data_IF_036310013835
#
_entry.id   IF_036310013835
#
_cell.length_a   1.000
_cell.length_b   1.000
_cell.length_c   1.000
_cell.angle_alpha   90.00
_cell.angle_beta   90.00
_cell.angle_gamma   90.00
#
_symmetry.space_group_name_H-M   'P 1'
#
loop_
_entity.id
_entity.type
_entity.pdbx_description
1 polymer ?
#
# COMPACT_ATOMS: atom_id res chain seq x y z
N UNK A 1 9.95 -16.16 -4.67
CA UNK A 1 10.88 -15.46 -5.36
C UNK A 1 10.92 -14.45 -5.65
N UNK A 2 11.98 -13.91 -5.71
CA UNK A 2 12.53 -12.42 -5.90
C UNK A 2 12.47 -12.24 -7.38
N UNK A 3 11.60 -11.32 -8.04
CA UNK A 3 11.70 -11.30 -9.41
C UNK A 3 11.89 -9.88 -9.67
N UNK A 4 13.29 -9.04 -10.43
CA UNK A 4 13.43 -8.00 -10.77
C UNK A 4 13.03 -7.79 -11.88
N UNK A 5 12.22 -6.42 -12.26
CA UNK A 5 12.02 -6.03 -13.60
C UNK A 5 12.54 -4.67 -13.81
N UNK A 6 13.66 -4.84 -14.63
CA UNK A 6 14.40 -3.32 -15.21
C UNK A 6 13.18 -2.55 -16.05
N UNK A 7 13.49 -0.62 -15.73
CA UNK A 7 12.78 0.10 -16.47
C UNK A 7 13.33 0.63 -17.80
N UNK A 8 12.64 0.42 -19.18
CA UNK A 8 13.57 0.81 -20.01
C UNK A 8 14.30 2.25 -19.88
N UNK A 9 15.28 2.85 -20.54
CA UNK A 9 15.72 4.35 -21.02
C UNK A 9 15.04 4.38 -21.95
N UNK A 10 14.38 5.62 -22.05
CA UNK A 10 13.83 6.10 -23.37
C UNK A 10 14.58 6.48 -24.21
N UNK A 11 14.86 6.20 -25.33
CA UNK A 11 15.37 6.64 -26.64
C UNK A 11 14.68 7.71 -27.10
N UNK A 12 14.63 8.64 -27.55
CA UNK A 12 14.18 9.56 -28.20
C UNK A 12 13.90 9.16 -29.74
N UNK A 13 13.13 8.63 -30.42
CA UNK A 13 13.69 8.68 -32.02
C UNK A 13 11.79 9.56 -32.53
N UNK A 14 11.66 10.50 -33.28
CA UNK A 14 11.06 11.20 -34.36
C UNK A 14 10.68 9.94 -35.47
N UNK A 15 8.98 10.54 -35.07
CA UNK A 15 8.33 9.60 -36.13
C UNK A 15 7.10 9.44 -36.74
N UNK A 16 6.55 10.91 -37.41
CA UNK A 16 5.33 10.87 -37.80
C UNK A 16 4.28 9.43 -38.69
N UNK A 17 3.56 9.80 -37.89
CA UNK A 17 2.36 8.53 -38.47
C UNK A 17 1.30 8.40 -37.80
N UNK A 18 0.48 8.94 -38.14
CA UNK A 18 -1.51 9.14 -37.77
C UNK A 18 -2.06 7.32 -37.94
N UNK A 19 -2.25 6.90 -36.49
CA UNK A 19 -3.54 6.48 -36.60
C UNK A 19 -4.37 6.34 -35.57
N UNK A 20 -5.56 6.60 -35.54
CA UNK A 20 -6.51 6.79 -34.06
C UNK A 20 -6.49 5.51 -34.02
N UNK A 21 -6.39 4.96 -32.94
CA UNK A 21 -7.49 3.67 -32.21
C UNK A 21 -8.63 3.87 -32.04
N UNK A 22 -9.75 4.69 -32.42
CA UNK A 22 -11.28 4.09 -32.23
C UNK A 22 -11.98 3.24 -31.18
N UNK A 23 -11.57 3.42 -30.27
CA UNK A 23 -11.90 2.41 -29.03
C UNK A 23 -12.53 2.48 -27.72
N UNK A 24 -12.70 3.56 -26.89
CA UNK A 24 -13.04 3.78 -25.87
C UNK A 24 -14.25 3.29 -25.38
N UNK A 25 -13.53 1.83 -24.75
CA UNK A 25 -14.65 1.28 -24.10
C UNK A 25 -14.66 2.19 -22.77
N UNK A 26 -15.56 3.08 -22.69
CA UNK A 26 -16.44 3.74 -21.38
C UNK A 26 -16.41 2.07 -20.30
N UNK A 27 -15.30 2.11 -19.72
CA UNK A 27 -15.52 1.05 -18.60
C UNK A 27 -16.66 1.83 -17.52
N UNK A 28 -17.93 0.82 -17.14
CA UNK A 28 -18.98 1.72 -16.07
C UNK A 28 -18.11 2.21 -15.29
N UNK A 29 -17.54 3.36 -14.41
CA UNK A 29 -17.83 3.69 -13.62
C UNK A 29 -18.31 3.02 -12.16
N UNK A 30 -17.49 2.62 -11.52
CA UNK A 30 -17.30 1.30 -10.28
C UNK A 30 -18.48 2.55 -9.65
N UNK A 31 -19.38 2.07 -8.72
CA UNK A 31 -20.00 2.57 -7.69
C UNK A 31 -18.93 3.34 -6.90
N UNK A 32 -19.55 4.92 -7.04
CA UNK A 32 -18.30 5.14 -5.31
C UNK A 32 -18.91 4.98 -4.15
N UNK A 33 -17.72 4.21 -3.41
CA UNK A 33 -18.04 3.55 -2.34
C UNK A 33 -18.21 5.14 -1.50
N UNK A 34 -19.20 5.07 -1.07
CA UNK A 34 -19.04 6.15 -0.06
C UNK A 34 -18.31 5.83 1.39
N UNK A 35 -17.77 7.41 2.10
CA UNK A 35 -16.54 6.92 2.45
C UNK A 35 -17.30 6.19 4.24
N UNK A 36 -16.77 5.25 4.76
CA UNK A 36 -16.93 4.57 6.00
C UNK A 36 -16.57 5.49 7.02
N UNK A 37 -17.91 6.14 7.90
CA UNK A 37 -17.38 6.91 8.57
C UNK A 37 -16.57 6.51 9.91
N UNK A 38 -15.74 6.91 10.65
CA UNK A 38 -14.63 6.64 11.13
C UNK A 38 -14.11 7.53 12.85
N UNK A 39 -13.70 7.23 13.65
CA UNK A 39 -13.08 7.90 15.03
C UNK A 39 -12.11 7.39 15.42
N UNK A 40 -11.27 7.66 15.53
CA UNK A 40 -9.39 7.04 15.83
C UNK A 40 -9.56 8.08 17.80
N UNK A 41 -9.40 7.65 18.77
CA UNK A 41 -7.98 8.25 19.79
C UNK A 41 -6.98 7.61 19.35
N UNK A 42 -5.95 8.46 19.33
CA UNK A 42 -4.68 8.58 19.10
C UNK A 42 -3.85 8.10 21.14
N UNK A 43 -2.76 7.74 21.26
CA UNK A 43 -2.21 7.56 22.35
C UNK A 43 -0.70 7.27 21.63
N UNK A 44 0.33 7.57 23.04
CA UNK A 44 1.89 7.45 22.43
C UNK A 44 2.05 6.00 22.20
N UNK A 45 2.84 5.93 21.59
CA UNK A 45 3.38 4.56 21.92
C UNK A 45 3.54 4.05 23.26
N UNK A 46 3.55 2.67 23.78
CA UNK A 46 3.55 1.96 24.92
C UNK A 46 5.25 1.32 24.60
N UNK A 47 5.96 0.83 25.61
CA UNK A 47 6.94 0.17 25.45
C UNK A 47 7.17 -1.05 24.43
N UNK A 48 5.94 -2.16 25.48
CA UNK A 48 5.52 -3.08 24.77
C UNK A 48 5.24 -3.35 23.00
N UNK A 49 4.62 -1.92 21.97
CA UNK A 49 4.45 -1.55 21.15
C UNK A 49 5.82 -1.77 20.62
N UNK A 50 6.48 -0.64 20.94
CA UNK A 50 7.68 -0.50 20.48
C UNK A 50 8.54 -1.86 20.44
N UNK A 51 8.69 -2.59 21.37
CA UNK A 51 9.36 -3.76 21.00
C UNK A 51 8.43 -4.53 20.85
N UNK A 52 7.07 -4.65 20.04
CA UNK A 52 6.54 -5.15 18.82
C UNK A 52 7.02 -5.13 17.76
N UNK A 53 7.01 -3.78 17.72
CA UNK A 53 7.94 -3.41 16.21
C UNK A 53 9.32 -3.78 15.78
N UNK A 54 10.11 -3.25 17.05
CA UNK A 54 11.47 -3.71 17.03
C UNK A 54 11.91 -5.13 16.57
N UNK A 55 11.02 -5.93 16.95
CA UNK A 55 11.00 -7.48 16.53
C UNK A 55 11.17 -7.34 14.95
N UNK A 56 10.96 -6.86 14.27
CA UNK A 56 10.98 -6.49 12.52
C UNK A 56 11.79 -5.08 12.41
N UNK A 57 12.47 -4.60 13.40
CA UNK A 57 13.98 -3.77 13.02
C UNK A 57 13.15 -2.74 13.05
N UNK A 58 11.60 -2.30 13.23
CA UNK A 58 10.96 -0.82 12.91
C UNK A 58 11.18 -0.02 13.85
N UNK A 59 11.93 1.11 13.91
CA UNK A 59 12.28 1.91 15.03
C UNK A 59 10.96 2.76 15.23
N UNK A 60 10.87 4.12 16.35
CA UNK A 60 9.86 4.86 16.01
C UNK A 60 9.65 5.33 15.19
N UNK A 61 10.34 5.72 15.13
CA UNK A 61 11.35 7.05 13.80
C UNK A 61 10.83 6.78 12.49
N UNK A 62 10.37 5.47 12.21
CA UNK A 62 10.11 4.91 11.10
C UNK A 62 8.65 5.12 11.03
N UNK A 63 8.42 4.47 12.08
CA UNK A 63 6.53 4.41 12.54
C UNK A 63 5.75 6.03 12.55
N UNK A 64 6.97 6.91 12.74
CA UNK A 64 6.29 8.25 13.03
C UNK A 64 6.40 8.93 11.71
N UNK A 65 7.34 8.37 11.07
CA UNK A 65 7.56 8.83 9.33
C UNK A 65 6.77 8.39 8.48
N UNK A 66 6.21 7.29 8.34
CA UNK A 66 5.21 6.34 7.75
C UNK A 66 3.50 6.93 8.81
N UNK A 67 3.28 7.56 9.38
CA UNK A 67 2.14 8.37 9.68
C UNK A 67 1.68 6.35 10.89
N UNK A 68 2.34 5.86 11.50
CA UNK A 68 1.83 4.85 12.22
C UNK A 68 2.03 5.31 13.20
N UNK A 69 0.21 5.19 14.11
CA UNK A 69 -0.01 5.72 15.10
C UNK A 69 -0.29 4.61 15.89
N UNK A 70 -0.14 4.82 17.56
CA UNK A 70 -0.73 3.83 18.41
C UNK A 70 -2.11 4.63 18.64
N UNK A 71 -3.53 3.64 18.75
CA UNK A 71 -4.46 4.05 18.98
C UNK A 71 -5.37 3.02 19.84
N UNK A 72 -5.95 4.07 21.25
CA UNK A 72 -6.49 3.50 22.29
C UNK A 72 -8.24 2.87 21.83
N UNK A 73 -8.31 4.18 20.70
CA UNK A 73 -9.86 3.81 20.34
C UNK A 73 -10.47 4.04 18.95
N UNK A 74 -11.23 2.62 18.49
CA UNK A 74 -11.63 2.97 16.80
C UNK A 74 -12.81 2.44 16.97
N UNK A 75 -13.81 3.31 16.51
CA UNK A 75 -15.14 3.72 15.78
C UNK A 75 -15.74 3.93 14.96
N UNK A 76 -16.47 3.40 14.29
CA UNK A 76 -17.43 2.90 12.67
C UNK A 76 -18.49 2.80 13.05
N UNK A 77 -19.01 2.48 11.73
CA UNK A 77 -20.33 1.61 11.77
C UNK A 77 -20.17 0.81 10.41
N UNK A 78 -20.60 -0.09 10.63
CA UNK A 78 -21.40 -1.22 9.15
C UNK A 78 -22.00 -0.50 8.13
N UNK A 79 -22.14 -1.02 6.81
CA UNK A 79 -22.64 -1.17 5.93
C UNK A 79 -24.34 -0.78 5.95
N UNK A 80 -25.12 -1.63 7.76
CA UNK A 80 -26.13 -1.35 7.75
C UNK A 80 -26.38 -0.19 8.62
N UNK A 81 -25.28 0.65 8.90
CA UNK A 81 -25.54 2.29 10.14
C UNK A 81 -25.38 1.50 11.42
N UNK A 82 -24.93 -0.38 11.64
CA UNK A 82 -24.77 -0.12 13.01
C UNK A 82 -23.32 -0.38 13.53
N UNK A 83 -23.59 0.98 14.90
CA UNK A 83 -22.04 1.22 15.70
C UNK A 83 -20.96 0.04 16.16
N UNK A 84 -19.96 0.45 15.90
CA UNK A 84 -19.54 -1.35 16.33
C UNK A 84 -17.97 0.09 16.48
N UNK A 85 -17.14 -1.02 17.39
CA UNK A 85 -16.14 -0.43 17.63
C UNK A 85 -14.84 -1.17 18.50
N UNK A 86 -13.65 -0.67 18.96
CA UNK A 86 -12.70 -1.39 19.73
C UNK A 86 -11.50 -0.76 20.20
N UNK A 87 -11.50 -1.07 21.65
CA UNK A 87 -10.39 -0.34 22.54
C UNK A 87 -9.45 -1.13 22.96
N UNK A 88 -7.95 -0.48 22.72
CA UNK A 88 -7.04 -1.29 22.57
C UNK A 88 -6.48 -1.71 24.48
N UNK A 89 -5.73 -2.52 24.20
CA UNK A 89 -5.98 -3.23 25.96
C UNK A 89 -3.71 -3.40 25.62
N UNK A 90 -3.37 -3.81 26.58
CA UNK A 90 -1.81 -4.31 26.74
C UNK A 90 -1.71 -5.46 25.99
N UNK A 91 -2.69 -6.25 25.91
CA UNK A 91 -2.94 -7.73 25.04
C UNK A 91 -3.02 -7.46 23.56
N UNK A 92 -3.76 -6.46 23.41
CA UNK A 92 -4.65 -6.48 21.82
C UNK A 92 -4.22 -4.63 21.90
N UNK A 93 -2.95 -4.68 21.28
CA UNK A 93 -2.85 -3.41 20.53
C UNK A 93 -3.42 -3.54 19.80
N UNK A 94 -3.49 -2.11 18.99
CA UNK A 94 -4.45 -0.91 17.72
C UNK A 94 -3.52 -0.05 16.99
N UNK A 95 -2.92 -0.33 16.06
CA UNK A 95 -1.95 0.21 14.98
C UNK A 95 -3.03 1.16 13.85
N UNK A 96 -3.36 2.73 13.83
CA UNK A 96 -3.34 3.00 12.70
C UNK A 96 -1.87 3.59 11.54
N UNK A 97 -2.80 2.30 10.56
CA UNK A 97 -1.72 3.63 9.13
C UNK A 97 -2.88 4.74 8.76
N UNK A 98 -2.58 5.86 8.88
CA UNK A 98 -3.31 7.19 8.41
C UNK A 98 -3.02 7.79 7.69
N UNK A 99 -3.64 8.09 6.59
CA UNK A 99 -3.30 8.60 5.30
C UNK A 99 -4.63 9.73 4.84
N UNK A 100 -4.62 10.50 3.79
CA UNK A 100 -5.93 11.13 2.90
C UNK A 100 -6.93 10.27 2.63
N UNK A 101 -6.70 8.92 2.63
CA UNK A 101 -7.73 8.13 2.21
C UNK A 101 -8.64 7.68 3.75
N UNK A 102 -8.17 7.81 4.79
CA UNK A 102 -8.38 7.23 6.04
C UNK A 102 -7.64 6.70 6.82
N UNK A 103 -8.04 6.04 7.34
CA UNK A 103 -7.58 4.72 7.70
C UNK A 103 -7.74 3.72 8.17
N UNK A 104 -6.74 2.50 7.72
CA UNK A 104 -6.52 1.03 7.97
C UNK A 104 -5.58 0.69 9.60
N UNK A 105 -6.86 0.06 10.23
CA UNK A 105 -6.32 -0.26 11.55
C UNK A 105 -5.97 -1.88 11.57
N UNK A 106 -5.00 -2.07 12.30
CA UNK A 106 -4.00 -3.05 12.22
C UNK A 106 -4.22 -3.83 13.56
N UNK A 107 -4.76 -5.18 14.02
CA UNK A 107 -4.76 -5.33 15.34
C UNK A 107 -4.20 -6.99 15.51
N UNK A 108 -3.12 -7.03 15.35
CA UNK A 108 -2.08 -7.71 14.87
C UNK A 108 -2.39 -9.20 16.31
N UNK A 109 -3.23 -9.03 16.96
CA UNK A 109 -3.49 -9.85 18.19
C UNK A 109 -4.53 -10.58 17.47
N UNK A 110 -6.00 -9.76 17.24
CA UNK A 110 -7.04 -10.22 17.08
C UNK A 110 -7.49 -10.99 15.91
N UNK A 111 -8.64 -11.81 16.20
CA UNK A 111 -9.34 -12.75 14.68
C UNK A 111 -9.43 -11.91 13.62
N UNK A 112 -9.81 -10.90 14.06
CA UNK A 112 -10.28 -9.79 12.57
C UNK A 112 -9.15 -8.84 12.69
N UNK A 113 -7.50 -9.26 11.95
CA UNK A 113 -6.69 -8.23 12.22
C UNK A 113 -6.96 -7.08 11.15
N UNK A 114 -7.76 -6.62 10.49
CA UNK A 114 -8.13 -5.30 9.66
C UNK A 114 -9.46 -4.89 9.80
N UNK A 115 -9.40 -3.75 10.19
CA UNK A 115 -10.37 -2.59 10.11
C UNK A 115 -10.30 -1.41 9.20
N UNK A 116 -11.17 -0.48 8.50
CA UNK A 116 -11.44 0.33 7.89
C UNK A 116 -12.04 1.38 7.89
N UNK A 117 -11.68 2.50 8.09
CA UNK A 117 -12.37 4.00 7.98
C UNK A 117 -11.67 5.28 6.82
N UNK A 118 -12.79 5.47 6.40
CA UNK A 118 -12.32 6.47 5.25
C UNK A 118 -12.69 6.29 3.81
N UNK A 119 -11.94 6.51 3.08
CA UNK A 119 -12.14 5.85 1.74
C UNK A 119 -10.61 5.16 1.23
N UNK A 120 -10.80 3.94 2.10
CA UNK A 120 -9.69 2.84 1.46
C UNK A 120 -9.97 1.63 0.78
N UNK A 121 -10.73 2.45 -0.66
CA UNK A 121 -10.56 1.60 -2.02
C UNK A 121 -9.12 2.02 -2.96
N UNK A 122 -9.62 1.62 -4.29
CA UNK A 122 -8.50 2.01 -4.92
C UNK A 122 -7.27 2.79 -5.21
N UNK A 123 -7.99 4.19 -4.46
CA UNK A 123 -6.29 4.68 -3.91
C UNK A 123 -5.59 4.75 -2.61
N UNK A 124 -5.74 3.68 -2.17
CA UNK A 124 -4.92 3.20 -0.95
C UNK A 124 -3.69 2.88 -1.90
N UNK A 125 -2.92 3.43 -1.32
CA UNK A 125 -1.41 3.15 -1.75
C UNK A 125 -0.61 3.69 -0.40
N UNK A 126 0.48 2.78 0.82
CA UNK A 126 0.89 3.04 1.54
C UNK A 126 2.58 3.17 1.19
N UNK A 127 3.03 4.29 1.54
CA UNK A 127 4.64 4.32 1.48
C UNK A 127 5.08 5.30 0.25
N UNK A 128 3.52 5.93 -0.39
CA UNK A 128 4.08 6.23 -1.90
C UNK A 128 4.04 7.72 -1.80
N UNK A 129 4.02 8.55 -0.22
CA UNK A 129 4.37 9.48 -0.31
C UNK A 129 6.03 9.96 0.37
N UNK A 130 6.75 8.90 0.78
CA UNK A 130 7.69 9.12 1.27
C UNK A 130 8.45 8.44 0.40
N UNK A 131 7.97 8.24 -1.00
CA UNK A 131 8.96 8.01 -1.84
C UNK A 131 9.75 9.11 -2.31
N UNK A 132 11.44 9.09 -2.43
CA UNK A 132 12.14 10.24 -3.21
C UNK A 132 11.85 10.85 -4.54
N UNK A 133 11.36 11.63 -5.16
CA UNK A 133 11.52 11.95 -6.65
C UNK A 133 12.51 11.32 -7.55
N UNK A 134 13.11 10.44 -7.27
CA UNK A 134 13.56 9.32 -8.08
C UNK A 134 15.05 8.33 -6.77
N UNK A 135 14.66 7.34 -7.50
CA UNK A 135 15.13 6.13 -7.07
C UNK A 135 16.07 5.15 -8.16
N UNK A 136 16.66 4.45 -7.50
CA UNK A 136 17.18 2.75 -8.45
C UNK A 136 16.53 1.95 -8.14
N UNK A 137 16.01 1.09 -6.75
CA UNK A 137 15.00 0.47 -6.62
C UNK A 137 14.02 0.46 -5.91
N UNK A 138 12.72 0.33 -6.37
CA UNK A 138 11.10 0.71 -5.72
C UNK A 138 10.84 -1.35 -5.27
N UNK A 139 10.56 -1.35 -4.19
CA UNK A 139 9.52 -2.36 -3.83
C UNK A 139 8.45 -2.38 -3.35
N UNK A 140 7.45 -3.24 -4.37
CA UNK A 140 6.39 -3.56 -3.70
C UNK A 140 5.73 -4.88 -3.41
N UNK A 141 5.32 -4.56 -2.30
CA UNK A 141 5.24 -5.83 -0.96
C UNK A 141 3.50 -6.16 -1.28
N UNK A 142 3.53 -6.98 -0.20
CA UNK A 142 2.11 -7.18 0.17
C UNK A 142 1.43 -6.97 1.17
N UNK A 143 2.01 -5.87 2.48
CA UNK A 143 1.34 -5.10 3.22
C UNK A 143 2.32 -4.22 4.35
N UNK A 144 1.61 -3.27 4.91
CA UNK A 144 2.12 -2.14 5.20
C UNK A 144 3.32 -2.56 6.28
N UNK A 145 3.28 -3.52 6.63
CA UNK A 145 4.92 -3.69 7.73
C UNK A 145 6.06 -4.02 6.91
N UNK A 146 5.70 -4.78 5.94
CA UNK A 146 6.78 -5.24 5.15
C UNK A 146 7.64 -3.53 4.51
N UNK A 147 6.45 -2.82 3.99
CA UNK A 147 6.67 -1.39 4.17
C UNK A 147 8.10 -1.05 4.74
N UNK A 148 7.37 -1.01 6.06
CA UNK A 148 7.90 -0.46 7.00
C UNK A 148 9.36 -1.19 7.51
N UNK A 149 9.17 -2.70 7.24
CA UNK A 149 10.72 -3.27 7.79
C UNK A 149 11.58 -2.73 6.37
N UNK A 150 11.56 -2.73 4.78
CA UNK A 150 12.27 -2.13 4.40
C UNK A 150 12.64 -0.73 4.64
N UNK A 151 11.56 -0.02 4.73
CA UNK A 151 12.09 1.05 4.84
C UNK A 151 13.25 1.10 6.21
N UNK A 152 13.02 0.56 7.28
CA UNK A 152 13.79 0.80 8.52
C UNK A 152 15.29 0.04 7.74
N UNK A 153 15.51 -0.39 6.59
CA UNK A 153 16.80 -0.96 6.34
C UNK A 153 17.04 0.18 5.25
N UNK A 154 16.62 1.26 5.08
CA UNK A 154 16.91 2.02 3.90
C UNK A 154 16.46 2.11 2.52
N UNK A 155 15.56 0.84 2.44
CA UNK A 155 14.73 0.67 0.93
C UNK A 155 13.15 1.52 0.54
N UNK A 156 13.01 1.29 -0.38
CA UNK A 156 11.87 2.30 -0.68
C UNK A 156 11.10 0.94 -1.25
N UNK A 157 9.72 1.25 -0.78
CA UNK A 157 8.59 0.11 -0.84
C UNK A 157 7.60 0.71 -0.39
N UNK A 158 6.78 0.29 -1.19
CA UNK A 158 5.33 0.55 -1.28
C UNK A 158 3.95 -1.05 -1.07
N UNK A 159 2.80 -0.53 -0.91
CA UNK A 159 1.72 -1.62 -0.87
C UNK A 159 0.45 -1.22 -1.10
N UNK A 160 0.04 -1.80 -1.82
CA UNK A 160 -1.83 -1.59 -1.84
C UNK A 160 -2.62 -2.09 -0.68
N UNK A 161 -3.90 -1.94 -1.02
CA UNK A 161 -4.59 -2.67 0.14
C UNK A 161 -4.51 -3.77 0.06
N UNK A 162 -4.37 -4.52 -0.80
CA UNK A 162 -4.49 -6.18 -1.00
C UNK A 162 -3.20 -6.52 -1.92
N UNK A 163 -2.62 -7.48 -1.90
CA UNK A 163 -2.06 -8.41 -2.89
C UNK A 163 -2.53 -8.45 -4.01
N UNK A 164 -3.85 -8.77 -4.03
CA UNK A 164 -4.58 -8.71 -4.77
C UNK A 164 -5.61 -7.74 -6.12
N UNK A 165 -5.09 -6.42 -5.65
CA UNK A 165 -5.68 -5.23 -5.85
C UNK A 165 -5.16 -4.89 -7.33
N UNK A 166 -5.65 -4.23 -8.42
CA UNK A 166 -5.05 -3.53 -9.20
C UNK A 166 -4.16 -2.65 -9.21
N UNK A 167 -3.06 -2.20 -9.79
CA UNK A 167 -2.39 -1.21 -9.37
C UNK A 167 -2.88 -0.03 -10.38
N UNK A 168 -3.11 1.07 -9.96
CA UNK A 168 -3.70 2.32 -10.51
C UNK A 168 -3.46 2.44 -11.53
N UNK A 169 -3.33 2.70 -12.61
CA UNK A 169 -2.35 3.38 -14.39
C UNK A 169 -1.84 4.12 -13.74
N UNK A 170 -2.28 5.51 -12.90
CA UNK A 170 -1.95 6.42 -12.65
C UNK A 170 -0.60 6.39 -11.98
N UNK A 171 -0.39 5.64 -11.04
CA UNK A 171 0.12 5.18 -9.90
C UNK A 171 1.47 4.57 -10.68
N UNK A 172 1.68 3.27 -11.63
CA UNK A 172 2.13 3.03 -12.73
C UNK A 172 3.35 4.00 -13.54
N UNK A 173 2.01 4.79 -13.81
CA UNK A 173 2.74 5.53 -14.75
C UNK A 173 4.21 6.62 -13.81
N UNK A 174 4.05 6.89 -12.71
CA UNK A 174 4.66 7.88 -12.40
C UNK A 174 5.77 7.13 -11.23
N UNK A 175 6.08 5.55 -11.24
CA UNK A 175 6.46 4.77 -10.56
C UNK A 175 7.32 4.94 -11.25
N UNK A 176 6.98 4.20 -12.58
CA UNK A 176 8.40 3.86 -13.70
C UNK A 176 9.34 5.19 -14.12
N UNK A 177 8.59 6.07 -14.16
CA UNK A 177 9.44 7.70 -14.76
C UNK A 177 10.30 7.86 -12.96
N UNK A 178 10.01 7.60 -12.16
CA UNK A 178 10.98 7.94 -10.76
C UNK A 178 12.05 6.48 -10.47
N UNK A 179 11.88 5.28 -10.72
CA UNK A 179 12.41 4.27 -10.40
C UNK A 179 13.30 3.37 -12.06
N UNK A 180 14.47 3.24 -11.63
CA UNK A 180 14.43 2.12 -12.81
C UNK A 180 14.25 0.68 -12.65
N UNK A 181 14.37 0.13 -11.45
CA UNK A 181 13.62 -1.31 -11.20
C UNK A 181 12.72 -1.25 -10.19
N UNK A 182 11.78 -1.87 -10.18
CA UNK A 182 10.45 -2.50 -9.70
C UNK A 182 10.70 -3.71 -9.39
N UNK A 183 10.49 -4.34 -8.16
CA UNK A 183 10.56 -5.54 -7.49
C UNK A 183 9.23 -5.73 -7.25
N UNK A 184 8.69 -6.39 -7.01
CA UNK A 184 7.48 -7.75 -6.75
C UNK A 184 7.96 -8.52 -6.08
N UNK A 185 8.06 -8.01 -4.82
CA UNK A 185 8.10 -9.02 -3.18
C UNK A 185 7.00 -9.50 -1.98
N UNK A 186 6.37 -10.71 -2.99
CA UNK A 186 4.97 -11.30 -2.39
C UNK A 186 5.53 -12.53 -1.69
N UNK A 187 4.46 -12.86 -0.32
CA UNK A 187 4.49 -14.25 -0.23
C UNK A 187 4.58 -15.16 -1.03
N UNK A 188 5.48 -16.45 -0.61
CA UNK A 188 5.57 -17.74 -1.77
C UNK A 188 4.75 -18.40 -2.17
N UNK A 189 3.29 -17.99 -1.03
CA UNK A 189 2.29 -18.55 -1.27
C UNK A 189 1.30 -18.39 -2.56
N UNK A 190 0.26 -19.49 -2.87
CA UNK A 190 -0.07 -19.11 -4.48
C UNK A 190 -0.97 -17.98 -4.39
N UNK A 191 -1.41 -17.65 -3.49
CA UNK A 191 -2.24 -16.07 -3.99
C UNK A 191 -1.17 -14.92 -4.08
N UNK A 192 -0.12 -14.94 -3.22
CA UNK A 192 1.06 -13.94 -3.54
C UNK A 192 1.84 -14.31 -5.69
N UNK A 193 2.24 -15.59 -5.15
CA UNK A 193 2.54 -16.11 -6.74
C UNK A 193 1.41 -15.73 -7.55
N UNK A 194 0.17 -15.67 -7.39
CA UNK A 194 -0.81 -15.15 -8.83
C UNK A 194 -1.11 -14.31 -8.65
N UNK A 195 -0.77 -13.40 -7.73
CA UNK A 195 -1.04 -11.70 -7.49
C UNK A 195 0.92 -10.72 -8.16
N UNK A 196 1.76 -11.48 -8.07
CA UNK A 196 2.87 -11.44 -8.31
C UNK A 196 2.93 -11.36 -10.49
N UNK A 197 2.21 -12.55 -10.48
CA UNK A 197 2.44 -12.85 -11.86
C UNK A 197 1.63 -11.91 -12.79
N UNK A 198 -0.01 -11.37 -12.17
CA UNK A 198 -0.79 -10.41 -12.65
C UNK A 198 -0.11 -8.80 -12.64
N UNK A 199 0.77 -8.48 -11.59
CA UNK A 199 1.24 -7.34 -11.64
C UNK A 199 2.38 -7.13 -12.36
N UNK A 200 3.24 -8.39 -12.60
CA UNK A 200 3.96 -8.89 -13.85
C UNK A 200 3.41 -7.98 -15.21
N UNK A 201 2.43 -8.64 -15.37
CA UNK A 201 1.88 -8.55 -16.74
C UNK A 201 0.98 -7.18 -16.90
N UNK A 202 0.66 -6.52 -15.74
CA UNK A 202 0.32 -5.49 -15.88
C UNK A 202 1.47 -4.15 -15.62
N UNK A 203 2.57 -3.96 -14.93
CA UNK A 203 3.78 -3.01 -15.47
C UNK A 203 4.71 -3.44 -16.56
N UNK A 204 4.36 -4.71 -17.33
CA UNK A 204 4.76 -5.04 -18.69
C UNK A 204 3.97 -4.28 -19.43
N UNK A 205 2.98 -3.93 -19.46
CA UNK A 205 1.91 -3.02 -20.70
C UNK A 205 2.73 -1.91 -20.14
N UNK A 206 3.05 -1.34 -19.51
CA UNK A 206 3.91 0.39 -18.88
C UNK A 206 4.87 0.42 -19.23
N UNK A 207 6.02 -0.88 -20.09
CA UNK A 207 7.14 -0.79 -20.83
C UNK A 207 8.34 -1.25 -19.99
N UNK A 208 7.85 -1.90 -18.25
CA UNK A 208 8.78 -2.28 -17.75
C UNK A 208 8.97 -3.69 -17.79
N UNK A 209 10.46 -3.57 -18.56
CA UNK A 209 11.18 -5.23 -18.72
C UNK A 209 11.43 -5.86 -17.88
N UNK A 210 11.31 -7.36 -18.20
CA UNK A 210 12.00 -8.57 -17.76
C UNK A 210 13.31 -8.42 -16.81
#
# INVERSE_FOLDING_TARGET
AMRVVPVAEGNGMNGDGTAEPTGTEERAAEPEHKPRPYRTVQQPFTEKELEYWAGYGITEAVLNRYGVQSLKEYRSETKDGKAFGFTSTAIEPMFGYVGKWGVKVYRPKSEVRFVYGGHTGDNYCFGLEELPPKGDTLFLTGGEKDVLTLAAHGFHAICFNSETSVIPAKIIRKLVYRFKHIVLLYDVDKIGLESSEKHRQQLTEYGVKR
#
